data_IF_538558960809
#
_entry.id   IF_538558960809
#
_cell.length_a   1.000
_cell.length_b   1.000
_cell.length_c   1.000
_cell.angle_alpha   90.00
_cell.angle_beta   90.00
_cell.angle_gamma   90.00
#
_symmetry.space_group_name_H-M   'P 1'
#
loop_
_entity.id
_entity.type
_entity.pdbx_description
1 polymer ?
#
# COMPACT_ATOMS: atom_id res chain seq x y z
N UNK A 1 17.44 6.19 -30.95
CA UNK A 1 16.30 6.17 -30.37
C UNK A 1 15.82 4.75 -30.11
N UNK A 2 16.42 4.35 -28.68
CA UNK A 2 16.01 3.11 -28.03
C UNK A 2 14.85 3.22 -27.17
N UNK A 3 13.88 2.56 -27.72
CA UNK A 3 13.04 1.74 -26.87
C UNK A 3 13.49 0.63 -26.00
N UNK A 4 14.24 1.46 -24.58
CA UNK A 4 14.29 0.46 -23.24
C UNK A 4 12.92 -0.30 -22.85
N UNK A 5 12.42 -0.94 -23.40
CA UNK A 5 10.97 -1.60 -22.97
C UNK A 5 12.06 -2.64 -21.73
N UNK A 6 12.22 -2.19 -20.79
CA UNK A 6 12.71 -3.22 -19.27
C UNK A 6 11.64 -4.15 -19.59
N UNK A 7 12.39 -5.58 -19.48
CA UNK A 7 11.44 -6.52 -19.21
C UNK A 7 10.45 -6.81 -17.60
N UNK A 8 9.01 -6.68 -17.24
CA UNK A 8 8.70 -6.73 -16.08
C UNK A 8 9.94 -7.87 -15.57
N UNK A 9 11.05 -7.14 -14.71
CA UNK A 9 11.44 -7.99 -13.41
C UNK A 9 10.71 -9.09 -13.37
N UNK A 10 12.13 -10.53 -13.29
CA UNK A 10 11.30 -11.30 -12.94
C UNK A 10 10.67 -11.96 -11.57
N UNK A 11 8.64 -12.05 -11.79
CA UNK A 11 8.39 -11.39 -10.62
C UNK A 11 8.90 -12.39 -9.00
N UNK A 12 9.50 -13.53 -9.23
CA UNK A 12 10.60 -13.98 -8.76
C UNK A 12 11.04 -13.10 -7.83
N UNK A 13 12.47 -13.03 -8.56
CA UNK A 13 13.46 -12.10 -8.16
C UNK A 13 12.97 -10.56 -7.48
N UNK A 14 11.47 -10.14 -7.54
CA UNK A 14 11.38 -9.11 -6.97
C UNK A 14 10.67 -9.30 -6.08
N UNK A 15 9.94 -10.71 -5.59
CA UNK A 15 9.74 -11.22 -4.40
C UNK A 15 10.53 -11.72 -3.07
N UNK A 16 11.51 -11.80 -3.89
CA UNK A 16 12.99 -12.72 -3.18
C UNK A 16 13.54 -11.29 -2.62
N UNK A 17 13.21 -10.06 -3.26
CA UNK A 17 14.15 -8.73 -2.42
C UNK A 17 13.00 -8.19 -1.33
N UNK A 18 11.77 -8.86 -1.02
CA UNK A 18 11.00 -8.41 0.03
C UNK A 18 11.42 -8.96 1.19
N UNK A 19 11.64 -8.22 2.49
CA UNK A 19 11.89 -8.45 3.74
C UNK A 19 10.72 -8.85 4.70
N UNK A 20 10.49 -9.86 4.61
CA UNK A 20 8.58 -10.65 5.88
C UNK A 20 9.42 -10.54 6.86
N UNK A 21 8.84 -10.07 7.79
CA UNK A 21 9.24 -10.24 9.30
C UNK A 21 8.74 -11.41 9.94
N UNK A 22 8.78 -11.77 10.98
CA UNK A 22 8.97 -13.15 11.70
C UNK A 22 6.98 -13.76 11.32
N UNK A 23 6.10 -13.11 10.98
CA UNK A 23 4.94 -13.45 10.61
C UNK A 23 5.33 -13.87 9.28
N UNK A 24 5.58 -13.51 8.48
CA UNK A 24 5.71 -13.65 7.13
C UNK A 24 4.82 -12.47 6.67
N UNK A 25 5.20 -11.34 6.96
CA UNK A 25 4.49 -10.05 6.30
C UNK A 25 4.97 -9.25 5.98
N UNK A 26 5.00 -7.93 5.28
CA UNK A 26 5.60 -7.17 5.13
C UNK A 26 4.33 -5.66 5.34
N UNK A 27 4.34 -4.99 5.85
CA UNK A 27 3.74 -3.44 5.90
C UNK A 27 3.15 -2.69 4.51
N UNK A 28 2.57 -2.37 4.30
CA UNK A 28 2.23 -1.95 2.35
C UNK A 28 0.89 -0.42 2.77
N UNK A 29 2.32 0.74 2.70
CA UNK A 29 1.86 1.87 2.82
C UNK A 29 1.19 1.88 1.20
N UNK A 30 -0.58 2.57 1.00
CA UNK A 30 -1.06 3.10 -0.12
C UNK A 30 -0.98 3.94 -0.05
N UNK A 31 -0.69 4.88 -1.14
CA UNK A 31 -0.61 6.24 -1.70
C UNK A 31 -1.53 6.44 -3.14
N UNK A 32 -2.10 7.49 -2.68
CA UNK A 32 -2.45 8.09 -4.21
C UNK A 32 -1.68 8.40 -5.05
N UNK A 33 -1.98 7.53 -6.17
CA UNK A 33 -0.98 7.56 -7.15
C UNK A 33 -0.68 9.25 -7.65
N UNK A 34 -1.28 10.34 -8.05
CA UNK A 34 -1.37 11.53 -8.30
C UNK A 34 -1.26 12.60 -7.12
N UNK A 35 -1.70 12.63 -6.63
CA UNK A 35 -1.58 13.53 -5.27
C UNK A 35 -0.51 13.21 -3.94
N UNK A 36 -0.34 11.79 -3.49
CA UNK A 36 0.39 11.59 -3.19
C UNK A 36 -0.16 11.26 -1.23
N UNK A 37 -1.13 11.48 -0.97
CA UNK A 37 -1.89 11.45 -0.17
C UNK A 37 -1.37 9.74 0.03
N UNK A 38 -1.29 9.87 1.51
CA UNK A 38 -1.28 8.38 2.02
C UNK A 38 -2.81 8.27 2.41
N UNK A 39 -3.20 6.91 2.15
CA UNK A 39 -4.47 6.73 1.95
C UNK A 39 -4.77 5.34 2.98
N UNK A 40 -3.87 4.42 3.29
CA UNK A 40 -3.72 3.40 4.81
C UNK A 40 -2.70 2.78 4.56
N UNK A 41 -2.80 1.97 5.60
CA UNK A 41 -1.60 0.97 5.93
C UNK A 41 -2.77 -0.43 6.06
N UNK A 42 -1.76 -1.57 4.93
CA UNK A 42 -2.05 -3.17 4.69
C UNK A 42 -0.77 -3.78 5.53
N UNK A 43 -1.04 -4.93 5.39
CA UNK A 43 -0.49 -6.23 5.28
C UNK A 43 -0.65 -6.84 4.13
N UNK A 44 0.61 -7.35 3.81
CA UNK A 44 0.68 -8.65 2.57
C UNK A 44 1.57 -9.75 2.74
N UNK A 45 1.22 -10.78 2.70
CA UNK A 45 2.07 -11.91 3.12
C UNK A 45 2.70 -11.77 1.70
N UNK A 46 3.55 -12.75 0.97
CA UNK A 46 4.43 -13.06 -0.50
C UNK A 46 3.17 -13.04 -1.15
N UNK A 47 2.12 -14.17 -1.09
CA UNK A 47 1.24 -14.49 -1.87
C UNK A 47 0.04 -12.87 -2.15
N UNK A 48 -0.46 -12.10 -1.28
CA UNK A 48 -0.56 -11.02 -1.63
C UNK A 48 0.15 -9.94 -2.06
N UNK A 49 1.07 -9.97 -1.98
CA UNK A 49 2.01 -8.85 -2.39
C UNK A 49 2.37 -9.59 -4.40
N UNK A 50 2.13 -10.95 -4.17
CA UNK A 50 2.20 -11.73 -5.80
C UNK A 50 1.09 -11.25 -6.36
N UNK A 51 -0.14 -10.94 -5.68
CA UNK A 51 -1.36 -10.94 -6.32
C UNK A 51 -1.53 -9.42 -6.86
N UNK A 52 -0.89 -8.82 -5.85
CA UNK A 52 -1.23 -7.32 -6.00
C UNK A 52 -0.30 -6.23 -7.88
N UNK A 53 1.48 -7.37 -7.62
CA UNK A 53 1.90 -6.94 -8.73
C UNK A 53 1.09 -7.39 -9.96
N UNK A 54 0.42 -8.54 -10.01
CA UNK A 54 -0.12 -9.14 -11.32
C UNK A 54 -1.14 -8.82 -11.57
N UNK A 55 -2.04 -8.78 -10.59
CA UNK A 55 -3.49 -8.65 -10.75
C UNK A 55 -4.29 -7.00 -10.67
N UNK A 56 -3.16 -6.19 -10.70
CA UNK A 56 -3.33 -4.80 -10.76
C UNK A 56 -4.32 -4.48 -9.62
N UNK A 57 -4.83 -5.26 -8.58
CA UNK A 57 -5.32 -4.57 -7.42
C UNK A 57 -4.95 -5.17 -6.60
N UNK A 58 -5.11 -3.91 -5.46
CA UNK A 58 -4.66 -4.31 -3.93
C UNK A 58 -5.14 -5.38 -3.29
N UNK A 59 -4.66 -6.38 -2.63
CA UNK A 59 -4.81 -7.51 -1.97
C UNK A 59 -3.73 -7.34 -0.98
N UNK A 60 -4.77 -8.27 0.33
CA UNK A 60 -4.35 -7.86 1.81
C UNK A 60 -4.61 -9.06 2.02
N UNK A 61 -3.61 -9.52 3.61
CA UNK A 61 -3.50 -10.65 4.36
C UNK A 61 -4.57 -9.93 5.46
N UNK A 62 -5.10 -10.59 5.78
CA UNK A 62 -6.06 -10.12 7.10
C UNK A 62 -5.49 -10.90 8.08
N UNK A 63 -4.77 -9.95 9.25
CA UNK A 63 -4.10 -11.34 10.01
C UNK A 63 -5.14 -11.81 11.37
N UNK A 64 -6.63 -10.85 11.43
CA UNK A 64 -7.58 -11.30 12.39
C UNK A 64 -8.43 -12.24 11.56
N UNK A 65 -8.58 -12.36 10.40
CA UNK A 65 -9.37 -13.06 10.14
C UNK A 65 -8.97 -14.46 9.15
N UNK A 66 -7.43 -14.39 9.07
CA UNK A 66 -6.52 -15.12 7.98
C UNK A 66 -6.88 -15.53 6.72
N UNK A 67 -7.48 -14.41 5.94
CA UNK A 67 -7.78 -14.25 4.68
C UNK A 67 -7.05 -13.61 3.84
N UNK A 68 -6.93 -13.70 2.51
CA UNK A 68 -7.18 -12.91 1.66
C UNK A 68 -7.96 -11.96 1.25
N UNK A 69 -8.12 -10.58 1.29
CA UNK A 69 -9.30 -9.54 0.92
C UNK A 69 -8.59 -8.50 0.06
N UNK A 70 -9.38 -8.61 -1.23
CA UNK A 70 -8.68 -7.49 -2.25
C UNK A 70 -10.16 -6.35 -1.71
N UNK A 71 -9.07 -4.96 -1.55
CA UNK A 71 -9.71 -3.66 -1.58
C UNK A 71 -10.88 -3.49 -2.58
N UNK A 72 -12.01 -3.29 -1.84
CA UNK A 72 -13.34 -3.09 -2.18
C UNK A 72 -14.48 -3.99 -3.20
N UNK A 73 -14.18 -5.38 -2.84
CA UNK A 73 -14.70 -6.36 -2.99
C UNK A 73 -15.98 -6.61 -2.64
N UNK A 74 -16.38 -5.90 -1.29
CA UNK A 74 -18.33 -5.72 -1.02
C UNK A 74 -18.10 -4.72 -1.15
N UNK A 75 -17.22 -3.64 -1.08
CA UNK A 75 -17.77 -1.75 -1.23
C UNK A 75 -17.86 -0.87 -2.62
N UNK A 76 -17.36 -1.94 -3.26
CA UNK A 76 -17.03 -1.29 -4.65
C UNK A 76 -15.64 0.05 -4.63
N UNK A 77 -15.69 -0.03 -3.31
CA UNK A 77 -14.19 1.26 -3.48
C UNK A 77 -13.03 0.61 -3.32
N UNK A 78 -12.63 0.34 -4.67
CA UNK A 78 -11.61 -0.14 -5.18
C UNK A 78 -10.39 0.60 -5.36
N UNK A 79 -8.77 -0.10 -5.46
CA UNK A 79 -7.86 0.79 -5.56
C UNK A 79 -6.85 -0.40 -6.84
N UNK A 80 -6.57 0.31 -7.75
CA UNK A 80 -6.10 -0.02 -8.66
C UNK A 80 -4.49 0.39 -8.64
N UNK A 81 -3.68 -0.65 -9.16
CA UNK A 81 -2.24 -0.49 -8.45
C UNK A 81 -1.64 0.71 -9.85
N UNK A 82 -0.35 1.34 -9.57
CA UNK A 82 0.22 2.70 -10.46
C UNK A 82 1.42 2.62 -10.31
N UNK A 83 2.24 1.71 -9.27
CA UNK A 83 3.35 1.40 -9.42
C UNK A 83 3.60 0.79 -7.90
N UNK A 84 4.83 0.15 -7.63
CA UNK A 84 5.20 -0.43 -6.19
C UNK A 84 7.01 0.13 -6.01
N UNK A 85 6.81 0.25 -5.10
CA UNK A 85 8.46 0.54 -4.67
C UNK A 85 8.75 0.01 -2.89
N UNK A 86 9.67 -0.97 -2.86
CA UNK A 86 10.24 -1.00 -1.79
C UNK A 86 10.48 -0.46 -0.97
N UNK A 87 11.35 0.29 0.24
CA UNK A 87 12.04 0.97 0.81
C UNK A 87 13.36 0.86 1.04
N UNK A 88 14.34 1.14 2.06
CA UNK A 88 15.88 0.78 1.69
C UNK A 88 16.53 -0.39 2.03
N UNK A 89 15.98 -0.76 3.49
CA UNK A 89 16.11 -2.33 3.66
C UNK A 89 15.22 -3.15 3.63
N UNK A 90 13.99 -2.97 2.74
CA UNK A 90 12.97 -3.90 1.85
C UNK A 90 11.90 -4.70 2.63
N UNK A 91 11.78 -3.81 3.89
CA UNK A 91 11.26 -4.17 4.90
C UNK A 91 9.40 -3.63 5.07
N UNK A 92 9.56 -2.44 4.03
CA UNK A 92 7.99 -1.42 3.40
C UNK A 92 7.30 -1.72 2.50
N UNK A 93 6.99 -1.72 2.14
CA UNK A 93 6.13 -1.67 0.74
C UNK A 93 5.47 -0.55 0.82
N UNK A 94 5.86 0.59 -0.38
CA UNK A 94 4.78 1.59 -0.64
C UNK A 94 4.09 1.15 -2.13
N UNK A 95 2.92 0.85 -2.25
CA UNK A 95 1.84 0.97 -3.34
C UNK A 95 1.65 2.04 -3.82
N UNK A 96 1.76 2.43 -4.77
CA UNK A 96 1.06 3.87 -5.50
C UNK A 96 -0.37 3.51 -6.37
N UNK A 97 -1.65 4.07 -6.04
CA UNK A 97 -2.79 3.32 -6.49
C UNK A 97 -3.70 4.78 -6.70
N UNK A 98 -4.79 4.66 -7.98
CA UNK A 98 -5.95 4.79 -8.36
C UNK A 98 -6.60 4.37 -7.44
N UNK A 99 -7.86 5.45 -6.55
CA UNK A 99 -8.47 4.89 -5.72
C UNK A 99 -10.01 5.33 -6.27
N UNK A 100 -10.90 4.69 -5.96
CA UNK A 100 -12.29 4.36 -6.57
C UNK A 100 -12.74 4.52 -5.16
N UNK A 101 -13.69 5.21 -4.91
CA UNK A 101 -14.42 5.73 -3.78
C UNK A 101 -13.67 6.11 -2.27
N UNK A 102 -13.87 6.00 -1.43
CA UNK A 102 -13.50 5.78 0.08
C UNK A 102 -12.06 5.00 0.15
N UNK A 103 -11.27 5.06 0.40
CA UNK A 103 -10.39 4.24 1.26
C UNK A 103 -10.74 3.71 2.52
N UNK A 104 -11.15 4.71 3.83
CA UNK A 104 -11.89 3.95 4.54
C UNK A 104 -13.27 3.90 4.86
N UNK A 105 -13.32 2.70 5.92
CA UNK A 105 -15.00 2.01 5.96
C UNK A 105 -15.87 3.71 6.32
N UNK A 106 -15.45 4.41 7.10
CA UNK A 106 -15.93 5.71 7.85
C UNK A 106 -16.78 6.52 6.56
N UNK A 107 -16.21 6.04 5.04
CA UNK A 107 -16.21 7.22 4.03
C UNK A 107 -15.39 8.42 3.74
N UNK A 108 -14.76 8.62 5.11
CA UNK A 108 -13.21 9.40 4.75
C UNK A 108 -12.28 8.58 2.87
N UNK A 109 -11.69 10.05 2.75
CA UNK A 109 -10.69 9.72 1.80
C UNK A 109 -9.51 8.63 1.92
N UNK A 110 -9.16 9.41 3.13
CA UNK A 110 -7.81 8.31 4.32
C UNK A 110 -8.38 8.11 5.16
N UNK A 111 -8.07 6.45 5.53
CA UNK A 111 -7.51 6.33 7.08
C UNK A 111 -7.81 7.58 7.71
N UNK A 112 -6.41 8.04 7.27
CA UNK A 112 -5.87 9.40 8.58
C UNK A 112 -6.61 10.46 8.57
N UNK A 113 -7.66 10.59 7.74
CA UNK A 113 -8.87 12.08 7.92
C UNK A 113 -9.19 11.96 9.27
N UNK A 114 -9.51 10.37 9.69
CA UNK A 114 -11.04 10.16 10.57
C UNK A 114 -10.38 11.32 11.94
N UNK A 115 -9.31 11.43 12.17
CA UNK A 115 -8.65 11.32 13.63
C UNK A 115 -7.25 11.74 13.61
N UNK A 116 -7.03 13.28 12.96
CA UNK A 116 -5.38 13.83 13.09
C UNK A 116 -5.05 13.89 14.40
N UNK A 117 -3.82 13.72 14.40
CA UNK A 117 -3.06 14.01 15.77
C UNK A 117 -2.38 15.53 15.76
N UNK A 118 -2.39 16.37 16.78
CA UNK A 118 -1.62 17.81 16.75
C UNK A 118 -0.24 17.38 17.73
N UNK A 119 1.05 17.56 17.06
CA UNK A 119 2.31 17.65 17.95
C UNK A 119 2.33 18.25 19.04
N UNK A 120 2.53 17.76 20.22
CA UNK A 120 3.04 18.85 21.18
C UNK A 120 4.56 19.51 20.87
N UNK A 121 4.58 21.02 20.28
CA UNK A 121 5.42 21.55 20.16
C UNK A 121 5.95 22.22 21.34
N UNK A 122 7.64 22.13 21.50
CA UNK A 122 7.97 23.21 21.86
C UNK A 122 8.18 25.08 21.79
N UNK A 123 7.69 24.82 20.34
CA UNK A 123 7.61 26.32 20.16
C UNK A 123 7.24 27.55 21.05
N UNK A 124 7.80 27.96 21.64
CA UNK A 124 7.51 29.28 22.17
C UNK A 124 6.49 29.89 21.25
N UNK A 125 5.90 30.97 21.94
CA UNK A 125 5.06 32.04 20.13
C UNK A 125 5.50 32.63 18.97
N UNK A 126 5.43 32.07 18.27
CA UNK A 126 5.87 31.95 17.09
C UNK A 126 5.75 33.47 16.89
N UNK A 127 7.18 34.55 16.83
CA UNK A 127 6.74 36.25 16.76
C UNK A 127 6.69 36.72 15.17
#
# INVERSE_FOLDING_TARGET
MSTDTTAPDDLTAVLDRAAFDASGLLPAVIQQHDTREVLMLGWMDREALRRTLTEGRVTFWSRSRQEYWRKGDTSGHAQYVRGAALDCDADTLLVQVEQIGAACHTGEHSCFDVDPLAPVTDLGPQA
#
